data_IF_248435319568
#
_entry.id   IF_248435319568
#
_cell.length_a   1.000
_cell.length_b   1.000
_cell.length_c   1.000
_cell.angle_alpha   90.00
_cell.angle_beta   90.00
_cell.angle_gamma   90.00
#
_symmetry.space_group_name_H-M   'P 1'
#
loop_
_entity.id
_entity.type
_entity.pdbx_description
1 polymer ?
#
# COMPACT_ATOMS: atom_id res chain seq x y z
N UNK A 1 -8.86 27.17 -1.19
CA UNK A 1 -9.10 25.24 -1.16
C UNK A 1 -8.71 25.41 -0.03
N UNK A 2 -10.01 24.80 0.56
CA UNK A 2 -9.77 24.30 1.80
C UNK A 2 -10.17 23.25 1.70
N UNK A 3 -8.89 21.80 1.93
CA UNK A 3 -9.67 20.28 1.89
C UNK A 3 -9.42 19.62 3.28
N UNK A 4 -9.91 18.54 3.52
CA UNK A 4 -10.25 17.71 4.72
C UNK A 4 -9.64 16.44 4.33
N UNK A 5 -9.07 15.83 4.69
CA UNK A 5 -8.44 14.48 4.57
C UNK A 5 -9.44 13.51 6.02
N UNK A 6 -10.36 12.27 5.41
CA UNK A 6 -11.05 11.99 6.91
C UNK A 6 -10.26 11.18 7.41
N UNK A 7 -10.71 10.87 8.28
CA UNK A 7 -9.93 9.67 9.64
C UNK A 7 -10.00 8.09 9.38
N UNK A 8 -10.57 7.34 9.04
CA UNK A 8 -10.78 6.14 8.82
C UNK A 8 -9.84 5.60 8.63
N UNK A 9 -9.23 5.76 7.32
CA UNK A 9 -7.46 4.76 7.53
C UNK A 9 -6.74 5.27 8.76
N UNK A 10 -6.77 5.98 9.76
CA UNK A 10 -5.76 6.40 11.14
C UNK A 10 -6.46 5.72 11.95
N UNK A 11 -7.56 5.03 11.91
CA UNK A 11 -7.73 4.34 13.16
C UNK A 11 -7.69 2.65 12.46
N UNK A 12 -8.15 2.81 11.44
CA UNK A 12 -8.04 0.62 10.62
C UNK A 12 -6.62 0.41 10.35
N UNK A 13 -5.27 1.27 10.30
CA UNK A 13 -4.15 0.59 10.53
C UNK A 13 -3.69 1.55 10.96
N UNK A 14 -2.67 0.83 11.56
CA UNK A 14 -1.50 1.14 12.51
C UNK A 14 0.03 1.19 11.80
N UNK A 15 0.04 0.63 10.52
CA UNK A 15 1.12 1.10 9.10
C UNK A 15 0.10 0.10 8.01
N UNK A 16 0.30 1.02 7.09
CA UNK A 16 0.20 0.88 5.58
C UNK A 16 0.19 1.90 4.63
N UNK A 17 -0.13 1.45 3.27
CA UNK A 17 0.09 1.97 1.88
C UNK A 17 -0.77 3.11 1.60
N UNK A 18 -2.13 2.78 2.09
CA UNK A 18 -3.44 4.10 2.32
C UNK A 18 -2.90 5.08 3.27
N UNK A 19 -2.62 4.87 4.31
CA UNK A 19 -2.09 6.31 5.00
C UNK A 19 -0.81 6.93 5.11
N UNK A 20 -0.09 5.71 4.46
CA UNK A 20 0.69 6.59 3.86
C UNK A 20 0.53 7.23 2.47
N UNK A 21 -0.22 6.84 1.15
CA UNK A 21 -1.22 7.54 0.38
C UNK A 21 -1.04 9.04 1.00
N UNK A 22 -2.15 9.37 1.74
CA UNK A 22 -2.81 10.34 2.17
C UNK A 22 -1.64 10.98 2.89
N UNK A 23 -0.69 10.52 3.98
CA UNK A 23 0.11 11.32 4.73
C UNK A 23 1.03 12.23 3.80
N UNK A 24 1.24 11.88 2.72
CA UNK A 24 2.36 11.81 1.65
C UNK A 24 1.71 13.68 0.43
N UNK A 25 0.16 13.21 0.70
CA UNK A 25 -0.07 14.02 -0.70
C UNK A 25 -0.25 15.21 0.37
N UNK A 26 -0.81 14.99 1.64
CA UNK A 26 -1.33 16.46 2.66
C UNK A 26 0.34 16.83 2.76
N UNK A 27 1.26 16.19 2.84
CA UNK A 27 2.82 16.32 3.25
C UNK A 27 3.33 17.69 1.36
N UNK A 28 2.88 17.44 0.52
CA UNK A 28 2.83 17.66 -0.64
C UNK A 28 1.75 19.10 -0.77
N UNK A 29 0.70 18.76 -0.50
CA UNK A 29 -0.05 20.01 -0.16
C UNK A 29 0.54 21.42 0.26
N UNK A 30 0.85 20.67 1.31
CA UNK A 30 1.39 22.11 2.89
C UNK A 30 2.71 22.81 2.04
N UNK A 31 3.75 21.89 1.87
CA UNK A 31 4.75 22.59 0.68
C UNK A 31 4.42 23.59 -0.53
N UNK A 32 3.47 23.24 -1.20
CA UNK A 32 2.22 23.90 -2.13
C UNK A 32 1.40 25.09 -1.74
N UNK A 33 1.98 25.17 -0.39
CA UNK A 33 0.70 26.11 0.00
C UNK A 33 -0.75 26.26 -0.35
N UNK A 34 -1.39 24.98 -0.02
CA UNK A 34 -2.74 24.31 -0.12
C UNK A 34 -3.12 23.90 1.21
N UNK A 35 -3.88 24.97 1.45
CA UNK A 35 -4.71 24.85 3.06
C UNK A 35 -5.53 23.58 3.17
N UNK A 36 -4.84 22.50 3.51
CA UNK A 36 -5.30 21.23 3.94
C UNK A 36 -4.71 20.18 5.18
N UNK A 37 -5.89 19.94 5.53
CA UNK A 37 -5.87 19.19 7.41
C UNK A 37 -5.93 17.47 6.61
N UNK A 38 -5.15 16.78 7.77
CA UNK A 38 -5.66 15.75 8.21
C UNK A 38 -6.74 15.27 9.51
N UNK A 39 -7.68 15.02 9.51
CA UNK A 39 -8.28 15.16 10.83
C UNK A 39 -8.75 13.80 11.45
N UNK A 40 -7.53 13.56 12.58
CA UNK A 40 -8.01 12.09 13.00
C UNK A 40 -8.10 12.40 14.84
N UNK A 41 -9.31 12.74 14.95
CA UNK A 41 -9.07 13.22 16.97
C UNK A 41 -8.40 11.67 17.44
N UNK A 42 -8.47 10.56 17.26
CA UNK A 42 -8.38 9.14 17.65
C UNK A 42 -7.90 8.64 16.35
N UNK A 43 -5.88 8.29 17.02
CA UNK A 43 -5.44 7.74 15.77
C UNK A 43 -4.42 6.28 16.72
N UNK A 44 -4.60 5.30 15.75
CA UNK A 44 -3.36 4.35 15.57
C UNK A 44 -2.35 4.05 14.99
N UNK A 45 -2.16 5.12 13.95
CA UNK A 45 -1.26 5.11 12.70
C UNK A 45 -0.06 5.87 13.06
N UNK A 46 0.81 5.33 12.42
CA UNK A 46 2.10 5.87 12.62
C UNK A 46 2.84 6.52 11.77
N UNK A 47 2.17 6.59 10.50
CA UNK A 47 2.68 8.04 9.11
C UNK A 47 1.93 9.01 9.38
N UNK A 48 0.66 8.92 10.41
CA UNK A 48 0.73 10.31 11.26
C UNK A 48 1.24 11.39 11.34
N UNK A 49 2.33 12.09 11.58
CA UNK A 49 2.75 12.82 12.36
C UNK A 49 2.12 13.95 12.99
N UNK A 50 1.71 13.52 14.16
CA UNK A 50 0.97 14.76 15.32
C UNK A 50 2.15 15.55 15.62
N UNK A 51 3.11 16.22 15.46
CA UNK A 51 3.36 17.12 15.57
C UNK A 51 3.58 18.10 13.97
N UNK A 52 3.15 17.86 13.68
CA UNK A 52 2.73 18.83 12.27
C UNK A 52 1.16 19.36 12.89
N UNK A 53 0.97 20.98 12.39
CA UNK A 53 -0.03 21.87 12.99
C UNK A 53 -0.89 21.48 11.98
N UNK A 54 -0.86 20.63 10.61
CA UNK A 54 -1.76 20.25 9.57
C UNK A 54 -2.13 18.73 9.82
N UNK A 55 -2.31 17.97 11.15
CA UNK A 55 -2.58 16.84 11.56
C UNK A 55 -3.15 17.20 12.66
N UNK A 56 -4.46 16.62 12.66
CA UNK A 56 -4.89 17.08 14.01
C UNK A 56 -5.60 15.57 14.58
N UNK A 57 -4.83 15.28 15.46
CA UNK A 57 -4.86 14.21 16.43
C UNK A 57 -5.04 14.28 17.96
N UNK A 58 -5.77 14.32 18.71
CA UNK A 58 -5.75 14.48 20.07
C UNK A 58 -5.04 12.98 20.88
N UNK A 59 -6.03 12.07 20.60
CA UNK A 59 -4.68 10.85 20.84
C UNK A 59 -4.59 9.45 20.23
N UNK A 60 -3.29 9.47 20.28
CA UNK A 60 -2.47 7.98 19.86
C UNK A 60 -2.14 7.34 20.61
N UNK A 61 -3.11 6.12 20.56
CA UNK A 61 -2.88 4.48 20.95
C UNK A 61 -1.99 4.10 20.26
N UNK A 62 -1.61 3.06 20.81
CA UNK A 62 -0.75 2.01 20.16
C UNK A 62 -1.35 0.94 19.70
N UNK A 63 -2.51 0.60 20.03
CA UNK A 63 -3.49 -0.75 19.71
C UNK A 63 -4.90 -0.17 20.70
N UNK A 64 -5.97 -0.12 19.80
CA UNK A 64 -7.24 -0.17 20.44
C UNK A 64 -7.90 -1.57 20.83
N UNK A 65 -8.66 -2.15 22.09
CA UNK A 65 -8.97 -3.53 22.56
C UNK A 65 -10.53 -3.73 21.62
N UNK A 66 -10.19 -4.84 21.29
CA UNK A 66 -11.62 -5.17 20.10
C UNK A 66 -12.76 -4.56 20.44
N UNK A 67 -13.08 -4.73 21.58
CA UNK A 67 -14.53 -4.08 22.05
C UNK A 67 -14.94 -3.05 22.02
N UNK A 68 -14.13 -1.88 22.56
CA UNK A 68 -13.99 -0.43 21.92
C UNK A 68 -13.76 0.25 20.45
N UNK A 69 -13.31 -0.97 19.93
CA UNK A 69 -13.11 -0.48 18.06
C UNK A 69 -14.35 0.40 17.66
N UNK A 70 -16.03 -0.10 18.24
CA UNK A 70 -17.13 0.43 17.24
C UNK A 70 -17.10 1.94 17.68
N UNK A 71 -16.94 2.02 18.88
CA UNK A 71 -17.07 3.02 20.17
C UNK A 71 -16.07 3.88 19.70
N UNK A 72 -14.54 4.11 19.45
CA UNK A 72 -13.76 5.00 18.70
C UNK A 72 -14.03 4.91 17.37
N UNK A 73 -14.20 4.62 16.69
CA UNK A 73 -15.53 4.88 15.08
C UNK A 73 -16.41 5.69 15.03
N UNK A 74 -17.51 5.19 16.28
CA UNK A 74 -18.04 6.46 16.30
C UNK A 74 -18.30 7.52 16.89
N UNK A 75 -17.10 8.15 18.00
CA UNK A 75 -16.59 9.30 18.76
C UNK A 75 -15.37 9.83 17.42
N UNK A 76 -14.64 8.93 16.69
CA UNK A 76 -13.66 9.60 15.80
C UNK A 76 -15.09 10.08 14.38
N UNK A 77 -16.06 9.83 14.28
CA UNK A 77 -17.20 9.91 12.98
C UNK A 77 -18.18 10.90 13.36
N UNK A 78 -18.47 11.62 14.78
CA UNK A 78 -19.47 12.36 15.44
C UNK A 78 -18.35 13.58 15.45
N UNK A 79 -17.08 13.48 15.70
CA UNK A 79 -15.89 14.19 16.08
C UNK A 79 -15.88 14.96 14.44
N UNK A 80 -15.39 14.49 13.73
CA UNK A 80 -15.31 14.60 12.35
C UNK A 80 -16.38 15.57 11.73
N UNK A 81 -18.19 14.74 12.00
CA UNK A 81 -19.25 15.51 11.59
C UNK A 81 -19.16 17.11 11.87
N UNK A 82 -18.81 16.88 13.42
CA UNK A 82 -19.12 18.74 14.08
C UNK A 82 -17.65 19.24 13.03
N UNK A 83 -16.45 18.81 13.12
CA UNK A 83 -15.16 19.61 12.54
C UNK A 83 -15.53 20.09 11.25
N UNK A 84 -16.29 19.30 10.70
CA UNK A 84 -16.45 19.61 8.80
C UNK A 84 -17.53 20.95 8.84
N UNK A 85 -18.37 20.52 9.66
CA UNK A 85 -18.98 21.91 10.25
C UNK A 85 -19.06 23.18 10.31
N UNK A 86 -17.87 23.16 11.33
CA UNK A 86 -17.15 24.16 11.93
C UNK A 86 -16.61 25.02 10.77
N UNK A 87 -15.58 24.00 10.29
CA UNK A 87 -14.56 24.39 9.85
C UNK A 87 -14.83 24.65 8.21
N UNK A 88 -15.91 24.68 7.78
CA UNK A 88 -16.27 24.60 6.67
C UNK A 88 -15.39 24.73 5.45
N UNK A 89 -14.78 22.77 5.06
CA UNK A 89 -14.11 22.80 3.92
C UNK A 89 -14.76 23.11 3.02
N UNK A 90 -13.92 23.57 1.40
CA UNK A 90 -14.52 23.17 0.21
C UNK A 90 -14.44 22.38 -0.61
N UNK A 91 -13.52 21.36 0.08
CA UNK A 91 -13.64 19.99 -0.44
C UNK A 91 -13.37 18.78 1.02
N UNK A 92 -13.95 17.41 0.75
CA UNK A 92 -13.45 16.18 1.94
C UNK A 92 -13.06 15.38 0.78
N UNK A 93 -11.61 14.85 1.23
CA UNK A 93 -11.01 13.46 0.74
C UNK A 93 -11.46 12.52 1.39
N UNK A 94 -12.15 11.14 1.13
CA UNK A 94 -12.17 9.87 2.45
C UNK A 94 -11.24 9.27 1.94
N UNK A 95 -10.57 8.78 3.01
CA UNK A 95 -9.69 7.59 2.89
C UNK A 95 -9.64 6.89 3.20
N UNK A 96 -11.09 6.10 3.15
CA UNK A 96 -11.32 4.44 3.36
C UNK A 96 -12.59 4.39 3.33
N UNK A 97 -13.80 3.77 3.43
CA UNK A 97 -14.90 3.42 2.96
C UNK A 97 -16.13 3.58 4.27
N UNK A 98 -15.29 3.89 5.64
CA UNK A 98 -16.13 3.38 6.83
C UNK A 98 -17.39 4.76 7.53
N UNK A 99 -17.09 5.49 7.14
CA UNK A 99 -17.73 7.00 7.38
C UNK A 99 -19.35 7.19 6.78
N UNK A 100 -20.11 6.71 7.72
CA UNK A 100 -21.43 7.02 6.98
C UNK A 100 -22.26 8.25 7.56
N UNK A 101 -21.36 8.96 8.54
CA UNK A 101 -22.04 10.05 8.91
C UNK A 101 -22.00 11.22 7.88
N UNK A 102 -20.59 11.36 6.82
CA UNK A 102 -20.13 11.89 6.50
C UNK A 102 -20.88 12.34 4.82
N UNK A 103 -21.50 10.93 4.69
CA UNK A 103 -22.78 11.24 3.85
C UNK A 103 -23.75 12.43 4.12
N UNK A 104 -24.37 12.56 5.38
CA UNK A 104 -25.26 14.06 5.60
C UNK A 104 -24.20 15.17 5.56
N UNK A 105 -23.03 15.14 5.03
CA UNK A 105 -22.25 16.96 4.97
C UNK A 105 -22.97 16.82 3.48
N UNK A 106 -23.29 18.05 3.31
CA UNK A 106 -23.47 18.60 2.14
C UNK A 106 -22.30 20.03 1.53
N UNK A 107 -21.06 18.24 1.31
CA UNK A 107 -20.10 19.38 0.78
C UNK A 107 -19.70 18.38 -0.22
N UNK A 108 -18.86 18.64 -1.48
CA UNK A 108 -18.37 18.20 -2.51
C UNK A 108 -17.41 16.86 -1.83
N UNK A 109 -17.52 15.57 -2.40
CA UNK A 109 -15.99 14.82 -1.74
C UNK A 109 -15.50 13.85 -2.66
N UNK A 110 -14.07 13.90 -2.64
CA UNK A 110 -13.53 12.69 -3.51
C UNK A 110 -13.40 11.44 -2.88
N UNK A 111 -13.25 10.52 -2.98
CA UNK A 111 -13.37 9.00 -2.77
C UNK A 111 -11.53 8.22 -3.36
N UNK A 112 -11.10 8.17 -2.68
CA UNK A 112 -9.59 6.89 -3.16
C UNK A 112 -10.52 5.73 -3.12
N UNK A 113 -10.35 4.57 -4.59
CA UNK A 113 -10.26 3.30 -4.58
C UNK A 113 -8.66 2.54 -4.49
N UNK A 114 -8.41 2.28 -3.33
CA UNK A 114 -7.36 1.02 -3.22
C UNK A 114 -7.19 -0.11 -4.09
N UNK A 115 -8.29 -1.30 -3.66
CA UNK A 115 -8.20 -1.98 -4.23
C UNK A 115 -9.88 -2.55 -4.04
N UNK A 116 -10.24 -3.76 -5.02
CA UNK A 116 -11.27 -4.52 -5.07
C UNK A 116 -11.03 -6.07 -4.24
N UNK A 117 -10.62 -6.42 -3.68
CA UNK A 117 -9.59 -7.86 -3.71
C UNK A 117 -10.82 -8.18 -2.91
N UNK A 118 -11.76 -7.56 -2.01
CA UNK A 118 -12.76 -8.35 -1.59
C UNK A 118 -14.07 -8.83 -1.86
N UNK A 119 -14.49 -7.88 -2.89
CA UNK A 119 -15.32 -7.97 -4.41
C UNK A 119 -14.79 -9.39 -5.15
N UNK A 120 -13.48 -9.11 -5.62
CA UNK A 120 -12.85 -10.51 -6.19
C UNK A 120 -13.25 -11.51 -5.45
N UNK A 121 -13.21 -11.96 -4.21
CA UNK A 121 -13.25 -12.98 -3.31
C UNK A 121 -14.93 -13.01 -2.52
N UNK A 122 -16.13 -12.71 -3.22
CA UNK A 122 -17.38 -12.78 -2.96
C UNK A 122 -17.39 -12.30 -1.79
N UNK A 123 -16.48 -11.56 -0.61
CA UNK A 123 -16.54 -11.01 0.72
C UNK A 123 -16.94 -9.92 0.82
N UNK A 124 -17.83 -8.98 0.55
CA UNK A 124 -17.86 -7.48 0.96
C UNK A 124 -18.76 -7.38 2.34
N UNK A 125 -18.05 -7.27 3.21
CA UNK A 125 -18.13 -6.03 4.32
C UNK A 125 -19.25 -4.89 3.74
N UNK A 126 -20.55 -4.53 4.22
CA UNK A 126 -21.13 -3.29 4.32
C UNK A 126 -21.22 -2.62 2.95
N UNK A 127 -21.27 -3.95 1.95
CA UNK A 127 -21.62 -3.82 0.34
C UNK A 127 -22.50 -2.52 0.06
N UNK A 128 -23.20 -2.13 0.92
CA UNK A 128 -24.59 -1.43 0.43
C UNK A 128 -24.28 0.41 1.10
N UNK A 129 -23.31 0.26 1.91
CA UNK A 129 -23.09 1.39 2.48
C UNK A 129 -21.56 1.75 1.55
N UNK A 130 -20.70 1.31 0.54
CA UNK A 130 -19.96 1.63 -0.14
C UNK A 130 -20.50 1.87 -1.66
N UNK A 131 -21.40 0.96 -2.39
CA UNK A 131 -22.36 1.73 -3.02
C UNK A 131 -23.26 2.98 -2.68
N UNK A 132 -23.38 3.38 -1.90
CA UNK A 132 -24.02 4.94 -1.53
C UNK A 132 -22.65 5.77 -1.60
N UNK A 133 -21.28 5.43 -1.06
CA UNK A 133 -20.36 7.10 -1.28
C UNK A 133 -19.94 6.64 -2.37
N UNK A 134 -20.24 5.80 -3.18
CA UNK A 134 -19.35 5.73 -4.86
C UNK A 134 -20.61 6.22 -5.73
N UNK A 135 -21.81 6.33 -5.41
CA UNK A 135 -23.05 6.96 -6.20
C UNK A 135 -23.07 8.73 -5.69
N UNK A 136 -22.82 9.10 -4.66
CA UNK A 136 -22.44 10.28 -3.95
C UNK A 136 -21.35 10.95 -4.46
N UNK A 137 -20.30 10.26 -4.55
CA UNK A 137 -19.33 11.08 -4.73
C UNK A 137 -18.87 11.85 -5.80
N UNK A 138 -18.84 13.24 -5.67
CA UNK A 138 -18.42 14.22 -6.72
C UNK A 138 -17.51 13.90 -7.89
N UNK A 139 -15.95 12.68 -7.54
CA UNK A 139 -14.82 12.32 -8.26
C UNK A 139 -14.77 10.93 -7.29
N UNK A 140 -13.92 10.02 -8.27
CA UNK A 140 -13.40 8.89 -7.94
C UNK A 140 -11.90 8.81 -8.68
N UNK A 141 -11.62 8.70 -7.24
CA UNK A 141 -10.07 8.16 -7.67
C UNK A 141 -9.60 6.41 -7.82
N UNK A 142 -9.21 5.90 -8.53
CA UNK A 142 -8.53 4.70 -8.59
C UNK A 142 -7.42 4.84 -8.92
N UNK A 143 -6.15 4.08 -8.34
CA UNK A 143 -5.13 4.25 -7.61
C UNK A 143 -4.05 3.20 -9.01
N UNK A 144 -5.04 2.59 -10.04
CA UNK A 144 -4.62 1.53 -11.22
C UNK A 144 -5.42 1.67 -12.09
N UNK A 145 -5.39 1.55 -13.66
CA UNK A 145 -6.25 1.22 -14.19
C UNK A 145 -7.01 0.07 -14.31
N UNK A 146 -6.53 -1.23 -13.37
CA UNK A 146 -7.18 -2.46 -13.29
C UNK A 146 -7.99 -2.39 -12.23
N UNK A 147 -7.68 -1.15 -11.45
CA UNK A 147 -8.73 -0.78 -9.90
C UNK A 147 -9.56 -0.23 -10.41
N UNK A 148 -9.82 0.93 -11.71
CA UNK A 148 -10.85 1.33 -12.03
C UNK A 148 -11.92 0.53 -13.16
N UNK A 149 -11.39 -0.86 -14.20
CA UNK A 149 -11.60 -1.67 -14.11
C UNK A 149 -12.61 -2.84 -13.42
N UNK A 150 -12.08 -2.83 -12.61
CA UNK A 150 -13.14 -3.69 -11.64
C UNK A 150 -14.07 -2.64 -10.70
N UNK A 151 -13.80 -1.65 -10.86
CA UNK A 151 -14.24 -0.45 -10.07
C UNK A 151 -15.87 -0.85 -10.99
N UNK A 152 -15.41 -0.65 -12.11
CA UNK A 152 -17.21 -0.37 -12.89
C UNK A 152 -17.29 -1.95 -13.75
N UNK A 153 -16.52 -2.68 -13.21
CA UNK A 153 -17.41 -4.31 -13.08
C UNK A 153 -18.15 -4.36 -12.03
N UNK A 154 -18.18 -4.08 -10.44
CA UNK A 154 -18.55 -4.51 -9.47
C UNK A 154 -19.69 -3.95 -8.93
N UNK A 155 -19.49 -2.47 -9.46
CA UNK A 155 -20.41 -1.42 -8.66
C UNK A 155 -20.66 -0.51 -9.86
N UNK A 156 -22.11 -0.21 -10.17
CA UNK A 156 -22.85 1.24 -10.78
C UNK A 156 -22.52 2.09 -10.47
N UNK A 157 -21.51 2.86 -11.30
CA UNK A 157 -20.94 4.35 -10.85
C UNK A 157 -20.39 4.85 -12.46
N UNK A 158 -20.67 6.06 -12.41
CA UNK A 158 -20.38 6.95 -13.56
C UNK A 158 -19.30 7.32 -14.06
N UNK A 159 -18.64 6.83 -15.09
CA UNK A 159 -17.68 6.82 -15.78
C UNK A 159 -16.63 7.66 -15.93
N UNK A 160 -17.35 9.16 -16.09
CA UNK A 160 -17.30 10.57 -16.44
C UNK A 160 -16.44 10.85 -14.82
N UNK A 161 -17.13 10.42 -13.88
CA UNK A 161 -16.12 11.21 -12.18
C UNK A 161 -15.76 10.30 -11.71
N UNK A 162 -14.92 9.09 -12.73
CA UNK A 162 -13.60 8.37 -12.44
C UNK A 162 -12.49 8.61 -13.05
N UNK A 163 -11.34 8.54 -12.28
CA UNK A 163 -9.64 9.12 -12.99
C UNK A 163 -8.85 7.74 -12.19
N UNK A 164 -8.15 7.68 -12.94
CA UNK A 164 -7.14 7.24 -12.54
C UNK A 164 -5.66 8.05 -12.09
N UNK A 165 -5.01 7.88 -10.84
CA UNK A 165 -3.96 8.38 -10.63
C UNK A 165 -3.47 7.95 -9.71
N UNK A 166 -1.82 7.19 -10.35
CA UNK A 166 -1.21 6.28 -9.56
C UNK A 166 -0.80 7.02 -8.66
N UNK A 167 0.11 6.32 -7.40
CA UNK A 167 1.03 6.48 -6.25
C UNK A 167 2.04 7.06 -6.79
N UNK A 168 2.40 7.78 -5.78
CA UNK A 168 4.28 8.02 -5.59
C UNK A 168 4.83 6.86 -4.81
N UNK A 169 5.77 7.06 -5.07
CA UNK A 169 7.40 6.32 -4.49
C UNK A 169 8.54 7.26 -4.26
N UNK A 170 9.13 7.36 -2.96
CA UNK A 170 10.35 8.01 -2.82
C UNK A 170 11.08 7.63 -3.69
N UNK A 171 12.25 9.07 -4.54
CA UNK A 171 13.12 8.46 -4.89
C UNK A 171 14.96 8.31 -4.33
N UNK A 172 14.91 7.29 -3.93
CA UNK A 172 16.06 6.46 -3.14
C UNK A 172 17.75 5.60 -4.37
N UNK A 173 17.80 7.08 -4.89
CA UNK A 173 19.08 6.76 -6.06
C UNK A 173 20.53 6.03 -5.82
N UNK A 174 20.27 6.12 -4.07
CA UNK A 174 21.75 5.81 -3.49
C UNK A 174 21.94 4.33 -4.07
N UNK A 175 22.70 3.42 -5.27
CA UNK A 175 23.15 2.15 -5.37
C UNK A 175 23.97 1.60 -4.27
N UNK A 176 23.87 0.64 -3.59
CA UNK A 176 24.70 0.18 -2.49
C UNK A 176 24.99 -1.16 -3.21
N UNK A 177 27.10 -1.33 -3.65
CA UNK A 177 27.53 -2.02 -3.83
C UNK A 177 27.35 -3.62 -3.67
N UNK A 178 27.38 -3.50 -2.44
CA UNK A 178 27.26 -4.82 -1.79
C UNK A 178 26.01 -4.94 -0.83
N UNK A 179 25.61 -6.30 -1.26
CA UNK A 179 24.53 -7.23 -1.30
C UNK A 179 24.38 -8.07 0.01
N UNK A 180 23.71 -7.83 0.82
CA UNK A 180 23.95 -9.09 2.14
C UNK A 180 22.92 -10.58 1.37
N UNK A 181 23.47 -11.56 1.77
CA UNK A 181 22.83 -12.51 1.34
C UNK A 181 21.29 -13.06 1.88
N UNK A 182 20.51 -12.14 1.17
CA UNK A 182 18.69 -12.51 2.03
C UNK A 182 18.09 -11.93 0.89
N UNK A 183 16.89 -12.77 1.26
CA UNK A 183 15.31 -12.47 0.13
C UNK A 183 14.66 -11.87 0.90
N UNK A 184 14.10 -10.53 0.73
CA UNK A 184 13.62 -9.63 1.56
C UNK A 184 11.91 -9.87 1.18
N UNK A 185 11.45 -9.88 1.90
CA UNK A 185 9.47 -10.01 1.82
C UNK A 185 8.54 -9.33 2.65
N UNK A 186 8.14 -7.95 1.92
CA UNK A 186 7.80 -6.99 2.90
C UNK A 186 6.25 -7.01 2.95
N UNK A 187 5.72 -6.71 3.71
CA UNK A 187 4.03 -6.71 4.10
C UNK A 187 3.88 -7.99 4.71
N UNK A 188 1.61 -7.66 5.03
CA UNK A 188 1.34 -8.68 5.65
C UNK A 188 1.58 -10.33 4.81
N UNK A 189 1.33 -11.18 5.48
CA UNK A 189 1.53 -12.92 4.98
C UNK A 189 0.09 -13.57 5.10
N UNK A 190 -0.92 -12.12 4.27
CA UNK A 190 -2.17 -12.75 4.66
C UNK A 190 -2.55 -14.07 3.21
N UNK A 191 -3.25 -14.22 3.18
CA UNK A 191 -3.67 -15.93 1.96
C UNK A 191 -3.69 -15.06 0.50
N UNK A 192 -4.11 -14.16 0.38
CA UNK A 192 -3.72 -13.68 -1.34
C UNK A 192 -2.53 -13.29 -1.44
N UNK A 193 -1.66 -13.05 -0.16
CA UNK A 193 -0.31 -12.24 -0.59
C UNK A 193 0.45 -13.62 -0.88
N UNK A 194 0.34 -14.76 -0.67
CA UNK A 194 0.58 -15.84 -1.05
C UNK A 194 2.00 -16.34 -0.59
N UNK A 195 2.56 -15.84 0.90
CA UNK A 195 3.70 -16.16 1.31
C UNK A 195 4.31 -17.79 1.43
N UNK A 196 3.00 -18.64 1.71
CA UNK A 196 3.48 -19.81 1.44
C UNK A 196 4.10 -20.60 0.44
N UNK A 197 3.51 -20.42 -0.87
CA UNK A 197 4.22 -20.58 -1.81
C UNK A 197 5.45 -20.00 -1.89
N UNK A 198 5.97 -19.03 -1.41
CA UNK A 198 7.49 -18.51 -1.60
C UNK A 198 7.77 -19.51 -0.89
N UNK A 199 7.41 -19.46 0.74
CA UNK A 199 8.44 -20.39 1.64
C UNK A 199 8.29 -21.99 1.02
N UNK A 200 7.55 -22.62 0.57
CA UNK A 200 7.88 -23.78 -0.49
C UNK A 200 8.52 -23.97 -1.19
N UNK A 201 8.77 -22.45 -1.92
CA UNK A 201 9.46 -22.59 -3.41
C UNK A 201 10.83 -22.71 -2.91
N UNK A 202 11.47 -21.35 -1.74
CA UNK A 202 12.42 -21.46 -1.29
C UNK A 202 13.10 -22.70 -0.36
N UNK A 203 11.83 -23.52 0.51
CA UNK A 203 12.45 -24.95 0.54
C UNK A 203 13.09 -26.19 -0.18
N UNK A 204 12.43 -26.07 -1.53
CA UNK A 204 13.03 -26.74 -2.51
C UNK A 204 14.28 -26.80 -3.24
N UNK A 205 14.72 -25.89 -2.27
CA UNK A 205 16.18 -25.27 -3.00
C UNK A 205 17.68 -25.33 -1.87
N UNK A 206 18.39 -26.65 -2.28
CA UNK A 206 19.81 -26.42 -1.38
C UNK A 206 20.14 -25.36 -1.53
N UNK A 207 20.64 -24.76 -2.96
CA UNK A 207 21.34 -23.88 -2.95
C UNK A 207 20.82 -22.65 -2.30
N UNK A 208 19.50 -22.14 -2.16
CA UNK A 208 18.91 -20.88 -1.64
C UNK A 208 19.00 -21.04 -0.06
N UNK A 209 18.90 -22.39 0.76
CA UNK A 209 19.13 -22.88 1.90
C UNK A 209 20.20 -22.52 2.14
N UNK A 210 21.16 -23.10 1.76
CA UNK A 210 22.38 -22.42 2.32
C UNK A 210 22.96 -21.56 2.04
N UNK A 211 22.74 -20.63 1.01
CA UNK A 211 23.35 -19.55 0.77
C UNK A 211 22.40 -18.50 1.25
N UNK A 212 21.00 -18.50 1.82
CA UNK A 212 20.49 -17.35 1.95
C UNK A 212 19.48 -16.95 2.74
N UNK A 213 19.26 -16.23 3.43
CA UNK A 213 18.40 -15.95 4.62
C UNK A 213 17.17 -15.81 4.03
N UNK A 214 15.90 -15.29 4.42
CA UNK A 214 14.46 -14.82 3.87
C UNK A 214 14.34 -13.84 5.15
N UNK A 215 14.61 -12.89 4.85
CA UNK A 215 13.84 -11.45 5.78
C UNK A 215 12.45 -10.73 5.72
N UNK A 216 11.30 -11.40 6.25
CA UNK A 216 9.95 -10.61 6.82
C UNK A 216 10.28 -9.26 6.93
N UNK A 217 9.52 -8.36 6.56
CA UNK A 217 9.49 -7.21 7.23
C UNK A 217 7.81 -6.76 7.11
N UNK A 218 7.42 -6.35 8.14
CA UNK A 218 6.05 -5.92 8.57
C UNK A 218 5.99 -5.68 9.90
N UNK A 219 4.14 -5.43 9.97
CA UNK A 219 3.68 -5.60 11.45
C UNK A 219 3.80 -6.63 12.68
N UNK A 220 3.78 -7.29 12.47
CA UNK A 220 3.43 -8.95 13.02
C UNK A 220 4.45 -9.48 12.58
N UNK A 221 5.13 -10.53 13.80
CA UNK A 221 6.33 -11.68 13.74
C UNK A 221 5.60 -12.51 13.65
N UNK A 222 5.85 -13.78 13.11
CA UNK A 222 5.20 -15.10 12.65
C UNK A 222 4.27 -15.39 13.79
N UNK A 223 2.90 -16.45 13.33
CA UNK A 223 2.50 -16.79 13.93
C UNK A 223 2.62 -18.27 14.34
N UNK A 224 1.58 -19.40 15.10
CA UNK A 224 2.38 -20.16 15.42
C UNK A 224 2.28 -21.30 14.10
N UNK A 225 1.06 -21.20 13.16
CA UNK A 225 0.75 -22.07 12.33
C UNK A 225 2.01 -21.81 11.52
N UNK A 226 2.68 -20.62 11.00
CA UNK A 226 3.77 -19.80 10.61
C UNK A 226 5.27 -20.93 10.78
N UNK A 227 5.20 -20.94 11.85
CA UNK A 227 6.54 -21.38 12.63
C UNK A 227 6.39 -23.08 12.94
N UNK A 228 5.39 -23.69 12.79
CA UNK A 228 5.49 -24.95 12.50
C UNK A 228 5.54 -25.19 11.07
N UNK A 229 4.88 -24.64 10.42
CA UNK A 229 5.36 -24.78 8.59
C UNK A 229 6.87 -24.76 8.79
N UNK A 230 7.34 -23.29 9.04
CA UNK A 230 9.04 -23.33 8.80
C UNK A 230 9.74 -24.97 9.70
N UNK A 231 9.51 -25.48 10.76
CA UNK A 231 10.58 -26.68 11.30
C UNK A 231 9.87 -27.77 10.35
N UNK A 232 8.60 -27.75 9.65
CA UNK A 232 8.14 -29.48 8.58
C UNK A 232 9.23 -28.88 7.28
N UNK A 233 9.23 -27.37 6.89
CA UNK A 233 10.30 -27.53 5.90
C UNK A 233 11.55 -27.40 6.52
N UNK A 234 11.59 -27.44 7.44
CA UNK A 234 13.44 -27.91 7.83
C UNK A 234 13.95 -26.04 7.29
N UNK A 235 13.40 -25.17 7.63
CA UNK A 235 13.92 -23.99 7.31
C UNK A 235 13.86 -22.62 8.08
N UNK A 236 13.28 -23.26 9.03
CA UNK A 236 13.35 -22.25 10.59
C UNK A 236 14.90 -21.18 10.85
N UNK A 237 15.59 -21.47 10.75
CA UNK A 237 17.10 -21.28 10.77
C UNK A 237 17.39 -19.96 9.62
N UNK A 238 16.85 -19.83 8.74
CA UNK A 238 16.37 -19.06 7.47
C UNK A 238 15.75 -18.14 7.22
N UNK A 239 15.01 -18.36 8.78
CA UNK A 239 13.61 -17.34 8.79
C UNK A 239 14.10 -16.08 9.48
N UNK A 240 13.53 -15.00 9.33
CA UNK A 240 14.02 -13.83 10.29
C UNK A 240 12.67 -12.61 9.53
N UNK A 241 12.43 -12.31 11.27
CA UNK A 241 11.82 -10.85 11.16
C UNK A 241 12.37 -9.70 11.38
N UNK A 242 11.56 -8.66 10.87
CA UNK A 242 11.95 -7.45 11.42
C UNK A 242 11.20 -6.57 10.82
N UNK A 243 10.55 -5.38 11.89
CA UNK A 243 10.07 -4.21 12.01
C UNK A 243 10.62 -2.89 12.03
N UNK A 244 9.83 -2.27 11.61
CA UNK A 244 10.41 -0.63 11.97
C UNK A 244 9.23 0.33 10.85
N UNK A 245 10.91 1.47 10.81
CA UNK A 245 10.12 3.00 9.91
C UNK A 245 10.44 2.62 8.36
N UNK A 246 10.11 3.30 7.62
CA UNK A 246 10.33 3.78 6.42
C UNK A 246 12.28 3.73 6.29
N UNK A 247 12.90 4.44 6.98
CA UNK A 247 14.42 4.43 6.88
C UNK A 247 14.94 2.84 6.94
N UNK A 248 14.48 2.10 7.66
CA UNK A 248 14.46 1.03 8.24
C UNK A 248 14.22 0.16 7.32
N UNK A 249 12.97 0.23 6.70
CA UNK A 249 12.85 -0.63 5.38
C UNK A 249 13.84 -0.36 4.09
N UNK A 250 14.20 1.29 4.16
CA UNK A 250 15.15 1.36 2.62
C UNK A 250 16.02 1.02 2.63
N UNK A 251 16.71 0.87 4.19
CA UNK A 251 17.96 0.02 4.15
C UNK A 251 17.48 -1.22 3.74
N UNK A 252 16.81 -2.18 3.93
CA UNK A 252 16.57 -3.82 4.22
C UNK A 252 16.75 -3.47 2.45
N UNK A 253 15.87 -3.16 1.48
CA UNK A 253 15.82 -2.89 0.43
C UNK A 253 17.01 -2.48 -0.37
N UNK A 254 18.06 -1.86 0.17
CA UNK A 254 19.33 -1.26 -0.55
C UNK A 254 20.04 -2.61 -0.49
N UNK A 255 20.01 -3.38 0.69
CA UNK A 255 21.05 -4.59 0.46
C UNK A 255 20.50 -6.19 0.56
N UNK A 256 19.23 -5.62 0.33
CA UNK A 256 18.69 -7.37 -0.04
C UNK A 256 19.28 -7.60 -1.47
N UNK A 257 19.28 -9.15 -1.45
CA UNK A 257 20.22 -9.60 -2.46
C UNK A 257 18.75 -9.58 -3.95
N UNK A 258 17.38 -9.95 -3.28
CA UNK A 258 16.30 -9.85 -3.93
C UNK A 258 15.47 -9.45 -2.99
N UNK A 259 14.23 -9.05 -3.86
CA UNK A 259 12.92 -8.63 -3.50
C UNK A 259 11.84 -9.73 -4.08
N UNK A 260 11.06 -9.95 -3.51
CA UNK A 260 9.92 -10.97 -4.02
C UNK A 260 8.51 -10.45 -3.58
N UNK A 261 7.73 -10.52 -4.62
CA UNK A 261 5.91 -10.77 -4.09
C UNK A 261 5.47 -11.49 -4.67
N UNK A 262 4.91 -12.43 -3.96
CA UNK A 262 4.11 -13.27 -4.75
C UNK A 262 2.28 -13.41 -4.73
N UNK A 263 1.91 -12.05 -4.86
CA UNK A 263 0.58 -12.05 -4.28
C UNK A 263 -0.32 -12.63 -5.50
N UNK A 264 -1.41 -12.69 -5.38
CA UNK A 264 -2.51 -13.18 -6.08
C UNK A 264 -3.21 -11.99 -6.68
N UNK A 265 -3.41 -11.14 -5.74
CA UNK A 265 -4.05 -10.08 -5.86
C UNK A 265 -3.43 -8.77 -5.58
N UNK A 266 -3.52 -8.04 -6.30
CA UNK A 266 -3.16 -5.71 -5.53
C UNK A 266 -3.83 -5.21 -6.26
N UNK A 267 -3.69 -3.66 -5.92
CA UNK A 267 -4.21 -2.47 -6.02
C UNK A 267 -3.32 -1.75 -7.24
N UNK A 268 -1.90 -1.75 -6.75
CA UNK A 268 -1.05 -1.15 -7.18
C UNK A 268 0.09 -1.37 -7.37
N UNK A 269 1.52 -1.55 -6.21
CA UNK A 269 2.31 -2.85 -6.44
C UNK A 269 3.38 -1.33 -5.65
N UNK A 270 3.04 -0.89 -4.72
CA UNK A 270 4.03 0.35 -3.82
C UNK A 270 5.08 -0.35 -3.67
N UNK A 271 5.33 -1.87 -3.01
CA UNK A 271 6.26 -2.51 -2.28
C UNK A 271 7.40 -3.13 -3.64
N UNK A 272 7.11 -3.47 -4.57
CA UNK A 272 8.10 -3.49 -5.85
C UNK A 272 8.67 -2.69 -6.47
N UNK A 273 8.17 -1.18 -6.53
CA UNK A 273 8.13 0.14 -6.78
C UNK A 273 9.08 0.26 -5.98
N UNK A 274 9.14 0.35 -4.93
CA UNK A 274 9.99 0.78 -3.34
C UNK A 274 11.26 -0.07 -3.42
N UNK A 275 11.32 -1.53 -3.61
CA UNK A 275 12.19 -2.23 -4.11
C UNK A 275 13.16 -1.34 -5.05
N UNK A 276 12.37 -1.42 -6.35
CA UNK A 276 13.39 -1.09 -7.53
C UNK A 276 13.83 0.37 -7.76
N UNK A 277 12.98 1.36 -6.12
CA UNK A 277 13.71 2.59 -6.31
C UNK A 277 14.98 2.80 -5.54
N UNK A 278 14.79 1.55 -4.86
CA UNK A 278 16.20 1.46 -3.54
C UNK A 278 17.23 0.63 -4.58
N UNK A 279 17.40 0.06 -5.76
CA UNK A 279 18.14 -0.92 -6.49
C UNK A 279 18.36 -1.94 -6.03
N UNK A 280 16.80 -2.47 -6.01
CA UNK A 280 16.81 -3.97 -5.23
C UNK A 280 16.29 -4.96 -6.54
N UNK A 281 16.65 -5.51 -7.08
CA UNK A 281 16.54 -6.96 -7.60
C UNK A 281 15.31 -7.53 -7.39
N UNK A 282 14.20 -7.06 -8.58
CA UNK A 282 12.78 -7.68 -7.97
C UNK A 282 12.26 -8.54 -8.81
N UNK A 283 11.36 -9.71 -8.33
CA UNK A 283 10.66 -10.72 -8.61
C UNK A 283 8.55 -10.19 -8.10
N UNK A 284 8.26 -10.33 -8.85
CA UNK A 284 7.01 -9.80 -8.87
C UNK A 284 5.73 -11.33 -9.60
N UNK A 285 4.49 -11.67 -8.85
CA UNK A 285 3.62 -12.40 -9.59
C UNK A 285 3.10 -11.48 -11.25
N UNK A 286 3.21 -12.63 -11.98
CA UNK A 286 2.54 -12.51 -13.10
C UNK A 286 1.00 -11.72 -12.95
N UNK A 287 0.69 -11.00 -12.66
CA UNK A 287 -1.08 -10.27 -12.34
C UNK A 287 -0.92 -8.70 -13.29
N UNK A 288 -2.29 -8.60 -13.61
CA UNK A 288 -2.70 -7.64 -14.30
C UNK A 288 -2.17 -6.48 -13.87
N UNK A 289 -2.27 -5.96 -13.07
CA UNK A 289 -1.65 -5.33 -11.75
C UNK A 289 -0.29 -4.96 -12.07
N UNK A 290 0.38 -5.38 -11.63
CA UNK A 290 1.88 -5.60 -12.06
C UNK A 290 2.09 -5.40 -13.40
N UNK A 291 1.97 -6.42 -13.90
CA UNK A 291 2.17 -5.77 -15.52
C UNK A 291 1.92 -4.57 -16.00
N UNK A 292 0.57 -3.68 -15.61
CA UNK A 292 0.65 -2.66 -15.87
C UNK A 292 1.57 -1.42 -15.14
N UNK A 293 1.51 -1.87 -14.16
CA UNK A 293 2.85 -0.54 -13.06
C UNK A 293 4.19 -0.96 -13.39
N UNK A 294 4.79 -2.13 -13.51
CA UNK A 294 5.68 -2.54 -13.69
C UNK A 294 6.63 -2.84 -15.11
N UNK A 295 5.91 -3.20 -16.04
CA UNK A 295 6.00 -3.81 -17.21
C UNK A 295 7.56 -4.72 -17.15
N UNK A 296 8.05 -4.21 -17.79
CA UNK A 296 9.40 -5.05 -18.16
C UNK A 296 10.44 -4.95 -17.13
N UNK A 297 10.24 -4.54 -15.74
CA UNK A 297 11.08 -3.77 -14.79
C UNK A 297 11.76 -4.71 -13.83
N UNK A 298 10.82 -6.13 -13.73
CA UNK A 298 10.66 -7.19 -12.75
C UNK A 298 10.95 -8.67 -13.30
N UNK A 299 11.39 -9.73 -12.73
CA UNK A 299 11.23 -11.05 -13.12
C UNK A 299 10.01 -11.63 -12.79
N UNK A 300 8.99 -12.30 -14.09
CA UNK A 300 7.36 -12.10 -13.54
C UNK A 300 7.78 -13.75 -12.79
N UNK A 301 6.67 -14.40 -11.95
CA UNK A 301 6.63 -15.67 -12.24
C UNK A 301 5.17 -16.01 -11.65
N UNK A 302 4.99 -17.08 -11.98
CA UNK A 302 3.08 -17.82 -11.62
C UNK A 302 3.31 -18.13 -10.50
N UNK A 303 2.18 -17.19 -9.53
CA UNK A 303 2.16 -17.33 -7.99
C UNK A 303 1.46 -18.62 -7.87
N UNK A 304 0.86 -19.75 -8.70
CA UNK A 304 0.27 -20.82 -8.25
C UNK A 304 1.45 -22.12 -8.22
N UNK A 305 2.75 -21.48 -9.20
CA UNK A 305 3.53 -22.68 -9.51
C UNK A 305 4.92 -22.56 -8.50
N UNK A 306 4.99 -23.10 -7.77
CA UNK A 306 6.21 -23.67 -6.85
C UNK A 306 7.65 -23.34 -7.25
N UNK A 307 7.82 -24.51 -8.42
CA UNK A 307 8.73 -25.03 -9.17
C UNK A 307 8.83 -23.22 -9.86
N UNK A 308 8.55 -23.04 -10.69
CA UNK A 308 8.52 -21.37 -11.48
C UNK A 308 9.43 -20.52 -10.45
N UNK A 309 8.59 -20.49 -8.99
CA UNK A 309 8.90 -19.05 -8.05
C UNK A 309 10.19 -19.68 -7.93
N UNK A 310 10.78 -20.87 -7.72
CA UNK A 310 12.33 -21.49 -7.39
C UNK A 310 13.25 -21.37 -8.06
N UNK A 311 12.72 -21.71 -9.77
CA UNK A 311 13.55 -21.61 -10.70
C UNK A 311 13.97 -19.95 -11.49
N UNK A 312 12.87 -18.92 -11.09
CA UNK A 312 13.19 -17.66 -11.08
C UNK A 312 14.08 -17.18 -9.94
N UNK A 313 13.92 -17.14 -8.59
CA UNK A 313 14.85 -16.64 -7.65
C UNK A 313 16.54 -17.45 -7.89
N UNK A 314 16.25 -18.44 -7.75
CA UNK A 314 17.80 -19.11 -8.71
C UNK A 314 18.17 -18.58 -9.89
N UNK A 315 17.43 -18.29 -10.61
CA UNK A 315 17.96 -17.68 -11.88
C UNK A 315 18.17 -16.61 -11.83
N UNK A 316 17.39 -15.55 -11.33
CA UNK A 316 18.13 -14.10 -10.70
C UNK A 316 19.50 -14.11 -9.81
N UNK A 317 19.40 -14.99 -8.49
CA UNK A 317 20.54 -14.67 -7.72
C UNK A 317 21.53 -15.31 -8.54
N UNK A 318 21.76 -16.24 -9.19
CA UNK A 318 23.10 -16.59 -10.07
C UNK A 318 23.24 -15.52 -10.88
N UNK A 319 22.27 -14.84 -11.80
CA UNK A 319 23.03 -13.76 -12.82
C UNK A 319 23.10 -12.30 -12.43
N UNK A 320 24.15 -12.24 -12.12
CA UNK A 320 24.73 -10.44 -12.02
C UNK A 320 24.08 -10.02 -13.44
N UNK A 321 24.37 -10.11 -14.44
CA UNK A 321 23.69 -9.47 -15.32
C UNK A 321 22.64 -9.01 -15.49
N UNK A 322 21.47 -10.21 -14.88
CA UNK A 322 19.75 -10.33 -15.21
C UNK A 322 19.78 -9.28 -14.20
N UNK A 323 20.51 -9.06 -13.46
CA UNK A 323 20.35 -8.00 -11.92
C UNK A 323 20.70 -6.43 -12.68
N UNK A 324 21.52 -6.41 -12.76
CA UNK A 324 22.43 -5.37 -13.46
C UNK A 324 20.88 -5.00 -14.19
N UNK A 325 20.34 -5.71 -15.43
CA UNK A 325 19.78 -5.30 -16.36
C UNK A 325 18.48 -4.48 -15.84
N UNK A 326 17.74 -5.35 -14.61
CA UNK A 326 16.64 -5.10 -13.99
C UNK A 326 16.72 -3.91 -12.91
N UNK A 327 17.75 -3.72 -12.35
CA UNK A 327 18.02 -2.67 -11.77
C UNK A 327 18.22 -1.50 -12.18
N UNK A 328 18.47 -1.39 -13.68
CA UNK A 328 18.53 -0.07 -14.72
C UNK A 328 17.07 0.06 -14.77
N UNK A 329 16.45 -0.70 -15.38
CA UNK A 329 14.79 -0.49 -15.51
C UNK A 329 14.35 -0.06 -14.56
N UNK A 330 14.22 -0.96 -13.04
CA UNK A 330 13.92 -0.31 -11.69
C UNK A 330 13.52 0.71 -11.28
N UNK A 331 14.45 1.30 -11.59
CA UNK A 331 15.02 2.93 -11.54
C UNK A 331 14.25 3.43 -12.65
N UNK A 332 14.25 3.24 -13.72
CA UNK A 332 13.59 4.26 -14.60
C UNK A 332 12.35 3.77 -13.99
N UNK A 333 11.23 3.02 -13.97
CA UNK A 333 10.23 2.45 -14.07
C UNK A 333 9.77 3.59 -12.45
N UNK A 334 10.62 3.24 -11.41
CA UNK A 334 9.90 4.02 -10.29
C UNK A 334 10.09 5.86 -10.36
N UNK A 335 11.04 6.16 -10.94
CA UNK A 335 11.15 7.65 -11.44
C UNK A 335 9.88 8.43 -12.25
N UNK A 336 9.12 7.12 -13.21
CA UNK A 336 7.80 7.68 -13.28
C UNK A 336 6.35 7.88 -12.60
N UNK A 337 7.10 7.39 -11.14
CA UNK A 337 6.30 7.06 -10.08
C UNK A 337 6.31 8.47 -8.81
N UNK A 338 5.88 9.46 -9.14
CA UNK A 338 6.44 10.55 -7.94
C UNK A 338 5.01 10.79 -7.12
N UNK A 339 5.53 11.58 -5.67
CA UNK A 339 4.44 11.68 -5.31
C UNK A 339 3.63 13.11 -5.44
N UNK A 340 4.86 14.20 -6.20
CA UNK A 340 4.70 15.13 -6.72
C UNK A 340 3.47 15.31 -7.79
N UNK A 341 3.77 13.90 -9.20
CA UNK A 341 2.82 14.25 -9.85
C UNK A 341 1.76 13.62 -9.37
N UNK A 342 1.57 12.17 -8.63
CA UNK A 342 0.27 12.25 -7.61
C UNK A 342 -0.42 13.06 -7.04
N UNK A 343 -0.05 14.26 -6.47
CA UNK A 343 -0.31 14.80 -5.91
C UNK A 343 -0.74 16.68 -6.28
N UNK A 344 -0.67 16.66 -8.03
CA UNK A 344 -0.28 17.59 -8.92
C UNK A 344 -1.55 17.43 -9.84
N UNK A 345 -1.97 15.60 -9.76
CA UNK A 345 -3.01 14.94 -10.66
C UNK A 345 -4.23 15.25 -9.59
N UNK A 346 -4.22 14.80 -8.62
CA UNK A 346 -5.08 14.69 -7.31
C UNK A 346 -5.74 16.41 -7.68
N UNK A 347 -4.72 17.20 -7.27
CA UNK A 347 -5.49 19.01 -7.30
C UNK A 347 -6.27 19.35 -8.49
N UNK A 348 -5.39 18.45 -9.58
CA UNK A 348 -6.55 18.91 -10.79
C UNK A 348 -7.70 18.00 -10.85
N UNK A 349 -8.18 17.35 -9.64
CA UNK A 349 -9.50 16.64 -9.86
C UNK A 349 -9.78 17.37 -8.60
N UNK A 350 -9.45 17.98 -7.72
CA UNK A 350 -10.20 19.03 -6.47
C UNK A 350 -10.62 20.13 -7.77
N UNK A 351 -10.07 20.65 -8.43
CA UNK A 351 -10.33 22.24 -8.61
C UNK A 351 -11.42 21.34 -9.93
N UNK A 352 -11.87 20.87 -10.65
CA UNK A 352 -12.69 20.82 -11.56
C UNK A 352 -13.96 20.35 -10.45
N UNK A 353 -13.69 19.39 -9.42
CA UNK A 353 -15.19 19.43 -8.20
C UNK A 353 -15.23 20.60 -8.00
N UNK A 354 -14.54 21.47 -7.99
CA UNK A 354 -14.84 22.77 -7.49
C UNK A 354 -15.45 24.07 -8.40
N UNK A 355 -15.48 24.22 -9.61
CA UNK A 355 -15.51 24.77 -10.45
C UNK A 355 -16.67 23.92 -11.11
#
# INVERSE_FOLDING_TARGET
MKIIFENSIFLHQSVGGISKYISKINQIFQKKKINSIIYSPISINNNLDIKKNYNISYFKFKKIPRFCTKLFYLINNLATFFFINLYKPDLVHFSYYNNSLLRFVNIPYVLTIYDLISEKRKYVEKKFQKEQLLQNASHIICISSITKKDLIKFYDVDKNKVSVIYMGVEDNKKLIKEKKNYILFVGSRNKYKNFINFIKAFSQSNYLINNYKILCFGAKNFNLEEVHLFNKLKIEKNLFFKSGNDKTLRKLYQHASLFITTSKNEGFGLTPLEAMSCGCPTICSNIPVFKEILGNSCSYINPNDITDIKKKMENLIKSKNKQKILIKRGFLKAKKYSWDKCSLETIKIYKKVLN
#
